data_IF_793706907514
#
_entry.id   IF_793706907514
#
_cell.length_a   1.000
_cell.length_b   1.000
_cell.length_c   1.000
_cell.angle_alpha   90.00
_cell.angle_beta   90.00
_cell.angle_gamma   90.00
#
_symmetry.space_group_name_H-M   'P 1'
#
loop_
_entity.id
_entity.type
_entity.pdbx_description
1 polymer ?
#
# COMPACT_ATOMS: atom_id res chain seq x y z
N UNK A 1 66.23 50.37 -44.15
CA UNK A 1 65.03 50.61 -43.82
C UNK A 1 64.64 49.53 -43.26
N UNK A 2 63.67 49.51 -41.98
CA UNK A 2 63.27 47.76 -41.93
C UNK A 2 62.34 48.14 -42.28
N UNK A 3 61.46 47.13 -42.77
CA UNK A 3 60.14 46.77 -43.65
C UNK A 3 59.09 45.87 -42.53
N UNK A 4 58.73 46.74 -41.53
CA UNK A 4 57.69 46.72 -40.74
C UNK A 4 56.32 45.79 -41.61
N UNK A 5 56.02 44.47 -41.68
CA UNK A 5 55.11 44.06 -41.93
C UNK A 5 53.87 44.47 -41.56
N UNK A 6 53.01 44.74 -42.21
CA UNK A 6 51.43 45.24 -41.09
C UNK A 6 50.72 43.64 -40.54
N UNK A 7 50.51 43.82 -39.78
CA UNK A 7 49.83 42.82 -38.81
C UNK A 7 48.40 42.02 -39.57
N UNK A 8 48.95 40.59 -39.06
CA UNK A 8 47.50 39.88 -39.84
C UNK A 8 46.24 40.10 -39.66
N UNK A 9 45.31 40.16 -40.14
CA UNK A 9 44.10 40.42 -40.23
C UNK A 9 43.71 39.36 -39.46
N UNK A 10 43.76 38.33 -38.77
CA UNK A 10 43.38 37.45 -37.96
C UNK A 10 43.97 37.44 -36.34
N UNK A 11 45.16 38.24 -36.31
CA UNK A 11 45.38 38.58 -35.02
C UNK A 11 44.47 39.02 -34.43
N UNK A 12 43.87 40.48 -35.06
CA UNK A 12 43.00 41.21 -34.62
C UNK A 12 41.32 40.45 -34.71
N UNK A 13 41.31 39.56 -35.50
CA UNK A 13 39.80 38.13 -34.96
C UNK A 13 39.87 37.82 -33.91
N UNK A 14 41.64 36.82 -33.80
CA UNK A 14 41.51 36.46 -32.64
C UNK A 14 41.69 37.33 -31.23
N UNK A 15 41.88 38.89 -30.94
CA UNK A 15 42.00 39.78 -30.13
C UNK A 15 40.57 40.08 -29.64
N UNK A 16 39.80 39.93 -30.93
CA UNK A 16 38.47 40.26 -30.56
C UNK A 16 37.32 39.71 -29.80
N UNK A 17 37.71 38.07 -30.57
CA UNK A 17 37.10 37.39 -29.72
C UNK A 17 37.70 36.73 -28.81
N UNK A 18 38.63 36.99 -28.12
CA UNK A 18 39.28 37.02 -26.84
C UNK A 18 38.49 37.41 -26.14
N UNK A 19 38.57 39.15 -26.22
CA UNK A 19 37.62 40.61 -25.80
C UNK A 19 35.86 39.94 -24.95
N UNK A 20 35.61 39.33 -26.73
CA UNK A 20 34.38 38.87 -26.42
C UNK A 20 34.08 37.54 -25.36
N UNK A 21 35.14 36.69 -24.78
CA UNK A 21 34.99 35.50 -24.32
C UNK A 21 35.21 36.23 -22.93
N UNK A 22 36.17 37.23 -22.58
CA UNK A 22 36.06 38.02 -21.47
C UNK A 22 35.20 38.78 -20.89
N UNK A 23 34.28 38.97 -21.59
CA UNK A 23 33.12 40.30 -21.65
C UNK A 23 31.86 38.78 -21.49
N UNK A 24 32.41 37.78 -21.49
CA UNK A 24 30.76 36.87 -21.58
C UNK A 24 30.92 35.93 -20.24
N UNK A 25 32.08 36.20 -19.42
CA UNK A 25 32.24 35.25 -18.59
C UNK A 25 32.56 36.58 -17.55
N UNK A 26 31.33 36.96 -17.05
CA UNK A 26 31.54 37.88 -15.55
C UNK A 26 31.71 37.27 -14.33
N UNK A 27 32.76 37.60 -13.99
CA UNK A 27 33.33 37.33 -12.58
C UNK A 27 32.18 36.62 -11.50
N UNK A 28 31.35 36.95 -11.66
CA UNK A 28 30.26 37.50 -10.59
C UNK A 28 29.80 36.44 -11.24
N UNK A 29 29.09 35.62 -12.19
CA UNK A 29 28.49 34.32 -12.30
C UNK A 29 29.17 33.18 -11.45
N UNK A 30 30.88 33.34 -11.72
CA UNK A 30 31.55 32.02 -11.30
C UNK A 30 31.64 32.40 -9.67
N UNK A 31 31.22 33.22 -8.41
CA UNK A 31 30.76 33.94 -7.31
C UNK A 31 29.21 33.45 -7.21
N UNK A 32 28.25 33.57 -7.88
CA UNK A 32 27.25 33.09 -7.40
C UNK A 32 27.01 31.17 -7.54
N UNK A 33 27.59 30.62 -8.38
CA UNK A 33 27.73 29.01 -9.22
C UNK A 33 28.31 28.68 -7.36
N UNK A 34 29.68 29.88 -7.05
CA UNK A 34 30.26 28.97 -5.70
C UNK A 34 29.04 29.03 -4.96
N UNK A 35 28.65 29.89 -4.56
CA UNK A 35 27.65 30.53 -3.39
C UNK A 35 26.22 29.65 -3.29
N UNK A 36 25.66 29.42 -4.68
CA UNK A 36 24.92 27.89 -4.33
C UNK A 36 25.35 27.11 -4.10
N UNK A 37 26.33 26.50 -4.45
CA UNK A 37 27.04 25.00 -4.02
C UNK A 37 27.22 24.78 -2.88
N UNK A 38 28.50 25.75 -2.35
CA UNK A 38 28.92 26.18 -0.86
C UNK A 38 28.34 26.59 0.15
N UNK A 39 27.07 26.74 0.03
CA UNK A 39 26.19 27.74 1.32
C UNK A 39 24.78 27.37 1.07
N UNK A 40 24.14 27.85 -0.35
CA UNK A 40 22.80 27.85 -0.20
C UNK A 40 22.52 26.20 -0.11
N UNK A 41 23.13 24.96 -0.86
CA UNK A 41 22.98 23.74 -1.11
C UNK A 41 23.12 23.15 0.47
N UNK A 42 23.64 23.13 1.00
CA UNK A 42 23.89 22.66 2.34
C UNK A 42 22.86 23.42 3.58
N UNK A 43 22.87 24.84 3.55
CA UNK A 43 21.68 25.23 4.31
C UNK A 43 20.24 24.77 4.05
N UNK A 44 20.05 24.71 2.40
CA UNK A 44 18.40 24.40 1.87
C UNK A 44 18.51 22.71 2.56
N UNK A 45 19.56 21.74 2.26
CA UNK A 45 19.81 20.60 2.40
C UNK A 45 19.56 20.01 3.88
N UNK A 46 19.92 21.27 4.48
CA UNK A 46 19.68 21.13 6.45
C UNK A 46 18.46 20.89 6.81
N UNK A 47 18.01 22.31 6.40
CA UNK A 47 16.54 22.85 6.33
C UNK A 47 15.53 21.81 5.67
N UNK A 48 15.82 21.38 4.89
CA UNK A 48 14.59 20.25 4.08
C UNK A 48 15.12 18.56 4.94
N UNK A 49 16.04 18.29 6.18
CA UNK A 49 16.05 17.55 6.89
C UNK A 49 15.24 17.39 7.98
N UNK A 50 15.93 18.92 8.87
CA UNK A 50 15.12 19.13 9.67
C UNK A 50 13.49 19.19 9.74
N UNK A 51 12.84 19.81 8.61
CA UNK A 51 11.52 20.13 8.80
C UNK A 51 10.45 18.34 8.27
N UNK A 52 11.50 17.06 7.26
CA UNK A 52 11.03 15.72 7.48
C UNK A 52 11.20 15.09 8.57
N UNK A 53 11.94 15.15 9.74
CA UNK A 53 12.36 14.18 10.10
C UNK A 53 11.05 14.05 11.48
N UNK A 54 10.27 15.59 11.79
CA UNK A 54 9.04 14.87 12.41
C UNK A 54 7.83 14.47 11.56
N UNK A 55 7.79 14.54 10.29
CA UNK A 55 7.00 13.89 9.31
C UNK A 55 7.28 12.40 9.44
N UNK A 56 8.86 12.04 9.28
CA UNK A 56 9.23 10.67 9.40
C UNK A 56 9.44 10.08 10.75
N UNK A 57 9.41 10.65 11.78
CA UNK A 57 9.00 10.01 13.75
C UNK A 57 7.89 9.82 13.28
N UNK A 58 7.10 10.80 12.93
CA UNK A 58 5.29 10.61 13.28
C UNK A 58 4.89 9.28 12.44
N UNK A 59 5.35 9.53 10.73
CA UNK A 59 5.27 8.05 10.53
C UNK A 59 5.62 6.81 11.15
N UNK A 60 7.17 6.88 11.32
CA UNK A 60 7.04 5.77 12.62
C UNK A 60 7.00 5.04 13.73
N UNK A 61 6.32 5.80 14.38
CA UNK A 61 5.53 6.22 15.50
C UNK A 61 4.30 5.43 14.97
N UNK A 62 3.57 5.92 14.39
CA UNK A 62 1.79 5.76 13.60
C UNK A 62 2.15 4.02 13.22
N UNK A 63 3.34 3.76 12.56
CA UNK A 63 3.24 2.26 12.28
C UNK A 63 3.45 1.43 13.83
N UNK A 64 4.69 2.23 14.40
CA UNK A 64 4.66 1.20 15.61
C UNK A 64 3.45 1.02 16.31
N UNK A 65 2.99 2.19 16.78
CA UNK A 65 1.29 2.05 17.31
C UNK A 65 0.26 1.18 16.61
N UNK A 66 0.32 1.42 15.55
CA UNK A 66 -0.70 0.87 14.48
C UNK A 66 -0.13 -0.84 14.28
N UNK A 67 1.19 -1.42 14.53
CA UNK A 67 1.37 -2.51 14.89
C UNK A 67 0.94 -3.46 16.05
N UNK A 68 1.21 -2.31 17.03
CA UNK A 68 0.42 -2.91 18.40
C UNK A 68 -1.16 -3.35 18.18
N UNK A 69 -2.13 -2.71 17.61
CA UNK A 69 -3.42 -2.86 17.35
C UNK A 69 -3.31 -3.87 16.59
N UNK A 70 -2.29 -4.16 15.22
CA UNK A 70 -2.73 -5.27 14.59
C UNK A 70 -2.63 -7.00 15.19
N UNK A 71 -1.67 -6.66 15.99
CA UNK A 71 -0.59 -8.26 16.73
C UNK A 71 -1.90 -9.09 17.66
N UNK A 72 -3.15 -7.91 17.88
CA UNK A 72 -4.41 -8.62 18.94
C UNK A 72 -5.15 -9.73 18.02
N UNK A 73 -4.60 -11.03 18.16
CA UNK A 73 -5.09 -12.05 17.31
C UNK A 73 -6.76 -11.94 17.25
N UNK A 74 -7.47 -11.57 16.26
CA UNK A 74 -8.74 -11.43 16.15
C UNK A 74 -9.20 -13.11 16.59
N UNK A 75 -10.23 -13.31 17.37
CA UNK A 75 -10.98 -14.09 18.76
C UNK A 75 -12.19 -14.12 18.33
N UNK A 76 -12.97 -15.06 17.52
CA UNK A 76 -14.42 -15.21 17.43
C UNK A 76 -15.24 -15.54 18.76
N UNK A 77 -15.71 -14.78 19.14
CA UNK A 77 -16.86 -15.33 19.90
C UNK A 77 -17.84 -16.67 19.59
N UNK A 78 -18.11 -17.37 20.67
CA UNK A 78 -18.82 -18.65 20.22
C UNK A 78 -20.40 -17.88 20.21
N UNK A 79 -20.62 -16.68 20.67
CA UNK A 79 -21.70 -16.17 20.81
C UNK A 79 -22.44 -15.56 19.36
N UNK A 80 -21.03 -15.35 18.34
CA UNK A 80 -21.39 -15.02 17.16
C UNK A 80 -21.98 -16.29 16.40
N UNK A 81 -21.83 -17.52 16.68
CA UNK A 81 -21.74 -18.87 15.98
C UNK A 81 -23.58 -18.85 15.73
N UNK A 82 -24.23 -19.16 13.85
CA UNK A 82 -25.12 -19.12 13.51
C UNK A 82 -26.03 -20.22 13.91
N UNK A 83 -25.15 -21.00 12.29
CA UNK A 83 -25.80 -22.47 12.28
C UNK A 83 -24.45 -23.40 11.95
N UNK A 84 -24.61 -24.45 12.15
CA UNK A 84 -24.17 -25.70 11.93
C UNK A 84 -24.15 -26.30 10.25
N UNK A 85 -23.15 -26.96 10.13
CA UNK A 85 -23.60 -27.04 8.50
C UNK A 85 -22.66 -28.43 8.50
N UNK A 86 -23.21 -29.43 7.58
CA UNK A 86 -22.77 -30.42 6.83
C UNK A 86 -21.76 -30.03 5.76
N UNK A 87 -20.56 -30.54 5.19
CA UNK A 87 -19.88 -30.04 4.62
C UNK A 87 -20.68 -30.22 3.06
N UNK A 88 -21.02 -31.49 2.82
CA UNK A 88 -21.75 -31.80 1.30
C UNK A 88 -22.93 -30.75 1.04
N UNK A 89 -23.77 -30.76 1.99
CA UNK A 89 -24.62 -29.48 1.53
C UNK A 89 -24.52 -28.12 1.59
N UNK A 90 -23.45 -27.50 2.43
CA UNK A 90 -22.74 -27.00 2.35
C UNK A 90 -22.30 -26.09 1.13
N UNK A 91 -21.37 -26.94 0.92
CA UNK A 91 -21.10 -26.80 -0.42
C UNK A 91 -21.99 -27.10 -1.78
N UNK A 92 -22.91 -27.68 -1.70
CA UNK A 92 -24.09 -27.61 -2.78
C UNK A 92 -24.77 -26.50 -2.59
N UNK A 93 -24.98 -25.93 -1.69
CA UNK A 93 -25.34 -24.31 -1.71
C UNK A 93 -24.81 -23.51 -1.94
N UNK A 94 -23.44 -23.54 -1.79
CA UNK A 94 -22.50 -22.22 -1.86
C UNK A 94 -22.14 -22.24 -3.17
N UNK A 95 -22.60 -23.87 -4.15
CA UNK A 95 -21.92 -23.40 -5.60
C UNK A 95 -22.68 -22.66 -6.20
N UNK A 96 -21.56 -22.01 -6.93
CA UNK A 96 -21.82 -20.40 -8.27
C UNK A 96 -22.15 -21.71 -9.33
N UNK A 97 -22.95 -21.36 -10.10
CA UNK A 97 -23.12 -21.99 -11.36
C UNK A 97 -22.99 -21.00 -12.40
N UNK A 98 -22.03 -20.87 -13.58
CA UNK A 98 -21.84 -19.53 -14.83
C UNK A 98 -23.19 -20.20 -15.81
N UNK A 99 -23.59 -18.66 -15.89
CA UNK A 99 -24.88 -18.70 -17.15
C UNK A 99 -24.47 -19.28 -18.48
N UNK A 100 -23.40 -18.75 -18.50
CA UNK A 100 -22.81 -19.01 -19.39
C UNK A 100 -21.46 -20.57 -19.90
N UNK A 101 -21.68 -20.84 -18.99
CA UNK A 101 -20.99 -22.12 -18.65
C UNK A 101 -19.39 -22.57 -19.36
N UNK A 102 -18.39 -20.70 -18.88
CA UNK A 102 -17.31 -20.66 -19.39
C UNK A 102 -16.34 -21.15 -18.27
N UNK A 103 -16.92 -21.71 -17.20
CA UNK A 103 -15.88 -21.94 -15.51
C UNK A 103 -16.55 -22.91 -15.00
N UNK A 104 -15.70 -23.74 -14.54
CA UNK A 104 -16.87 -24.99 -13.67
C UNK A 104 -17.09 -24.55 -12.67
N UNK A 105 -18.63 -25.14 -12.29
CA UNK A 105 -19.16 -24.82 -11.28
C UNK A 105 -18.23 -25.08 -9.96
N UNK A 106 -18.09 -24.41 -9.32
CA UNK A 106 -17.45 -24.71 -8.00
C UNK A 106 -18.14 -24.19 -6.93
N UNK A 107 -17.80 -24.30 -5.74
CA UNK A 107 -18.49 -24.12 -4.36
C UNK A 107 -17.93 -22.73 -4.17
N UNK A 108 -18.26 -21.78 -3.49
CA UNK A 108 -17.71 -20.53 -3.53
C UNK A 108 -17.24 -19.87 -5.07
N UNK A 109 -17.20 -20.30 -5.94
CA UNK A 109 -17.15 -19.28 -6.87
C UNK A 109 -15.39 -19.30 -7.11
N UNK A 110 -15.56 -17.87 -7.40
CA UNK A 110 -13.73 -16.99 -6.91
C UNK A 110 -13.44 -17.55 -5.71
N UNK A 111 -13.88 -17.78 -4.51
CA UNK A 111 -13.42 -18.05 -3.54
C UNK A 111 -12.73 -19.43 -3.18
N UNK A 112 -13.09 -20.18 -3.89
CA UNK A 112 -13.01 -21.58 -3.96
C UNK A 112 -11.68 -22.40 -3.40
N UNK A 113 -10.64 -21.61 -3.83
CA UNK A 113 -9.35 -21.62 -3.47
C UNK A 113 -9.15 -21.96 -2.47
N UNK A 114 -9.65 -20.54 -1.56
CA UNK A 114 -9.85 -20.31 0.22
C UNK A 114 -10.55 -21.22 1.01
N UNK A 115 -11.67 -21.75 -0.15
CA UNK A 115 -12.59 -22.61 0.72
C UNK A 115 -11.54 -24.03 0.48
N UNK A 116 -11.04 -24.31 -0.08
CA UNK A 116 -10.11 -25.51 -0.48
C UNK A 116 -8.83 -25.51 0.93
N UNK A 117 -8.57 -24.30 1.05
CA UNK A 117 -7.82 -24.13 2.14
C UNK A 117 -8.05 -24.35 3.48
N UNK A 118 -9.02 -23.80 3.54
CA UNK A 118 -10.20 -23.44 4.86
C UNK A 118 -10.07 -25.20 5.63
N UNK A 119 -10.93 -25.95 4.65
CA UNK A 119 -10.95 -27.94 4.78
C UNK A 119 -9.74 -28.47 4.82
N UNK A 120 -8.68 -28.09 4.21
CA UNK A 120 -7.62 -28.93 4.70
C UNK A 120 -7.07 -28.67 6.72
N UNK A 121 -8.03 -27.99 6.98
CA UNK A 121 -7.80 -27.91 8.53
C UNK A 121 -8.89 -28.29 9.66
N UNK A 122 -9.59 -28.98 8.84
CA UNK A 122 -10.53 -29.79 9.06
C UNK A 122 -10.00 -31.62 9.71
N UNK A 123 -10.03 -31.62 10.68
CA UNK A 123 -9.70 -33.07 11.64
C UNK A 123 -11.45 -33.90 11.52
N UNK A 124 -11.52 -34.91 11.98
CA UNK A 124 -12.16 -36.21 11.98
C UNK A 124 -12.79 -35.59 13.32
N UNK A 125 -14.18 -35.17 13.10
CA UNK A 125 -15.11 -35.26 14.09
C UNK A 125 -15.20 -33.50 14.42
N UNK A 126 -14.51 -32.55 13.38
CA UNK A 126 -14.49 -31.09 13.63
C UNK A 126 -15.89 -30.84 13.04
N UNK A 127 -16.51 -29.95 13.38
CA UNK A 127 -18.20 -29.55 12.53
C UNK A 127 -17.49 -28.03 12.28
N UNK A 128 -18.43 -27.93 10.64
CA UNK A 128 -18.58 -26.31 10.26
C UNK A 128 -19.02 -25.70 10.76
N UNK A 129 -18.78 -24.61 11.14
CA UNK A 129 -20.12 -23.65 11.63
C UNK A 129 -20.25 -22.03 10.65
N UNK A 130 -21.03 -21.42 10.44
CA UNK A 130 -21.44 -20.35 10.16
C UNK A 130 -21.15 -19.34 11.13
N UNK A 131 -20.39 -18.03 11.02
CA UNK A 131 -20.90 -16.76 12.17
C UNK A 131 -21.31 -15.69 11.23
N UNK A 132 -21.75 -14.94 12.01
CA UNK A 132 -22.23 -13.55 11.86
C UNK A 132 -21.83 -12.66 12.70
N UNK A 133 -20.49 -11.52 12.98
CA UNK A 133 -20.19 -11.19 14.04
C UNK A 133 -19.97 -9.45 13.55
N UNK A 134 -20.47 -8.70 14.53
CA UNK A 134 -20.35 -7.25 14.49
C UNK A 134 -19.40 -6.77 14.81
N UNK A 135 -18.35 -6.31 14.10
CA UNK A 135 -17.04 -5.31 13.71
C UNK A 135 -16.78 -3.89 13.43
N UNK A 136 -15.85 -3.51 14.03
CA UNK A 136 -15.43 -2.40 13.52
C UNK A 136 -13.87 -2.21 12.89
N UNK A 137 -13.97 -1.62 11.23
CA UNK A 137 -13.08 -1.16 10.29
C UNK A 137 -13.00 -0.40 10.08
N UNK A 138 -11.86 0.18 10.29
CA UNK A 138 -11.49 2.14 10.34
C UNK A 138 -12.36 2.91 10.33
N UNK A 139 -13.35 2.34 11.75
CA UNK A 139 -13.68 3.42 12.00
C UNK A 139 -15.75 3.67 12.00
N UNK A 140 -15.80 2.42 10.77
CA UNK A 140 -16.81 2.06 10.56
C UNK A 140 -17.68 0.40 10.59
N UNK A 141 -19.13 0.63 11.40
CA UNK A 141 -19.40 -0.67 11.41
C UNK A 141 -19.76 -1.24 10.56
N UNK A 142 -19.42 -2.27 11.14
CA UNK A 142 -19.83 -3.13 9.87
C UNK A 142 -20.29 -4.76 10.54
N UNK A 143 -21.02 -6.00 9.37
CA UNK A 143 -21.27 -7.16 9.79
C UNK A 143 -19.85 -8.12 8.73
N UNK A 144 -19.11 -8.59 9.33
CA UNK A 144 -18.42 -9.84 9.34
C UNK A 144 -19.06 -11.24 9.22
N UNK A 145 -19.02 -11.92 7.82
CA UNK A 145 -19.88 -13.26 7.96
C UNK A 145 -18.36 -13.89 7.33
N UNK A 146 -18.72 -15.61 7.81
CA UNK A 146 -17.75 -16.44 7.52
C UNK A 146 -18.18 -17.62 7.75
N UNK A 147 -16.91 -18.93 8.16
CA UNK A 147 -17.13 -19.95 8.66
C UNK A 147 -16.22 -20.39 9.58
N UNK A 148 -16.37 -20.87 10.60
CA UNK A 148 -15.77 -21.87 11.72
C UNK A 148 -15.78 -23.10 11.86
N UNK A 149 -14.44 -23.61 11.88
CA UNK A 149 -14.17 -24.78 12.39
C UNK A 149 -14.40 -24.79 13.71
N UNK A 150 -14.80 -25.77 14.75
CA UNK A 150 -14.97 -26.02 15.74
C UNK A 150 -14.37 -27.63 16.05
N UNK A 151 -13.49 -27.57 16.55
CA UNK A 151 -12.97 -28.50 17.30
C UNK A 151 -12.71 -29.19 18.81
N UNK A 152 -13.66 -30.34 19.46
CA UNK A 152 -14.00 -29.99 20.56
C UNK A 152 -14.93 -29.20 21.41
N UNK A 153 -15.53 -28.55 20.35
CA UNK A 153 -16.03 -27.18 20.76
C UNK A 153 -15.58 -26.05 21.26
N UNK A 154 -14.33 -25.58 20.80
CA UNK A 154 -13.48 -24.94 20.91
C UNK A 154 -13.63 -24.30 19.24
N UNK A 155 -13.21 -23.15 18.86
CA UNK A 155 -12.71 -22.71 17.91
C UNK A 155 -11.81 -22.46 17.53
N UNK A 156 -11.37 -22.74 16.04
CA UNK A 156 -10.36 -22.94 15.72
C UNK A 156 -9.89 -22.03 14.76
N UNK A 157 -10.06 -22.72 13.36
CA UNK A 157 -9.71 -22.03 11.86
C UNK A 157 -11.18 -20.95 11.61
N UNK A 158 -11.00 -19.92 11.44
CA UNK A 158 -11.93 -18.94 11.16
C UNK A 158 -11.64 -18.58 9.76
N UNK A 159 -12.86 -18.51 9.01
CA UNK A 159 -12.58 -18.07 7.02
C UNK A 159 -13.79 -17.11 7.09
N UNK A 160 -13.82 -15.58 6.58
CA UNK A 160 -14.56 -14.52 6.25
C UNK A 160 -14.58 -14.60 5.24
N UNK A 161 -15.68 -14.64 4.99
CA UNK A 161 -16.08 -14.59 3.34
C UNK A 161 -16.82 -13.07 2.68
N UNK A 162 -17.28 -12.57 3.76
CA UNK A 162 -18.08 -10.77 3.67
C UNK A 162 -18.13 -10.59 4.48
N UNK A 163 -18.15 -8.68 4.24
CA UNK A 163 -18.17 -8.13 4.77
C UNK A 163 -19.32 -6.85 4.27
N UNK A 164 -19.84 -6.71 5.42
CA UNK A 164 -21.15 -5.56 5.21
C UNK A 164 -20.96 -4.58 6.30
N UNK A 165 -20.80 -3.51 5.30
CA UNK A 165 -21.63 -2.10 5.92
C UNK A 165 -22.42 -1.77 6.74
N UNK A 166 -22.91 -1.54 7.63
CA UNK A 166 -24.14 -1.61 8.40
C UNK A 166 -24.27 0.18 7.66
N UNK A 167 -23.69 0.78 7.60
CA UNK A 167 -24.43 2.10 6.95
C UNK A 167 -25.19 2.26 5.38
N UNK A 168 -25.04 1.14 4.55
CA UNK A 168 -25.75 0.82 3.82
C UNK A 168 -27.36 0.16 3.95
N UNK A 169 -27.91 -0.20 4.93
CA UNK A 169 -28.98 -0.86 5.09
C UNK A 169 -29.80 0.09 5.57
N UNK A 170 -29.80 1.19 5.14
CA UNK A 170 -30.85 2.31 5.54
C UNK A 170 -31.78 2.80 4.16
N UNK A 171 -30.99 2.45 3.29
CA UNK A 171 -31.43 2.80 1.78
C UNK A 171 -32.35 2.20 1.18
N UNK A 172 -32.91 1.08 1.28
CA UNK A 172 -33.57 -0.42 0.80
C UNK A 172 -35.10 0.06 1.72
N UNK A 173 -35.62 0.81 2.16
CA UNK A 173 -36.95 0.73 2.67
C UNK A 173 -38.08 1.86 2.18
#
# INVERSE_FOLDING_TARGET
KHFIAPPDPLDKVHEILRKHKELHNPKWEVRVDAFLEDILAPVVGTFLVVISWPIFVWIWLRERLSAEVKDKPWALDRKHLVQRHELPELEARERVADPLDAVPELPFGHLNVAWERFKRNLALGDEVWSFSEPCEVFGKKGIRNGYAILHNGKIGTCWITDYRDVDWVHEEE
#
